data_IF_420268372281
#
_entry.id   IF_420268372281
#
_cell.length_a   1.000
_cell.length_b   1.000
_cell.length_c   1.000
_cell.angle_alpha   90.00
_cell.angle_beta   90.00
_cell.angle_gamma   90.00
#
_symmetry.space_group_name_H-M   'P 1'
#
loop_
_entity.id
_entity.type
_entity.pdbx_description
1 polymer ?
#
# COMPACT_ATOMS: atom_id res chain seq x y z
N UNK A 1 -47.21 -15.50 -65.46
CA UNK A 1 -47.22 -15.87 -64.31
C UNK A 1 -45.99 -16.03 -63.42
N UNK A 2 -45.62 -15.25 -62.60
CA UNK A 2 -44.27 -14.92 -61.84
C UNK A 2 -44.53 -14.51 -60.56
N UNK A 3 -44.08 -15.80 -59.93
CA UNK A 3 -44.25 -15.98 -58.09
C UNK A 3 -43.18 -14.80 -57.63
N UNK A 4 -43.17 -14.45 -57.25
CA UNK A 4 -42.41 -13.82 -56.57
C UNK A 4 -42.43 -13.80 -55.18
N UNK A 5 -41.36 -15.13 -54.75
CA UNK A 5 -41.25 -15.21 -52.95
C UNK A 5 -40.66 -14.42 -52.40
N UNK A 6 -41.03 -13.36 -50.85
CA UNK A 6 -40.84 -12.94 -50.15
C UNK A 6 -39.94 -13.01 -49.29
N UNK A 7 -38.50 -13.18 -49.48
CA UNK A 7 -37.46 -14.04 -47.81
C UNK A 7 -37.41 -12.77 -46.60
N UNK A 8 -38.29 -13.19 -45.47
CA UNK A 8 -38.31 -12.20 -44.54
C UNK A 8 -36.94 -12.62 -43.64
N UNK A 9 -36.27 -12.08 -44.00
CA UNK A 9 -34.77 -11.83 -43.12
C UNK A 9 -34.95 -11.28 -41.59
N UNK A 10 -34.82 -12.31 -40.54
CA UNK A 10 -34.61 -12.64 -39.58
C UNK A 10 -33.57 -12.08 -39.03
N UNK A 11 -33.10 -10.77 -38.51
CA UNK A 11 -32.18 -9.82 -37.65
C UNK A 11 -32.62 -10.50 -36.24
N UNK A 12 -31.41 -10.60 -36.23
CA UNK A 12 -31.05 -11.51 -34.53
C UNK A 12 -30.06 -10.43 -33.84
N UNK A 13 -30.87 -9.41 -33.02
CA UNK A 13 -30.09 -8.98 -32.44
C UNK A 13 -29.61 -9.33 -31.24
N UNK A 14 -27.93 -9.40 -31.46
CA UNK A 14 -27.16 -10.17 -30.57
C UNK A 14 -26.94 -8.98 -29.15
N UNK A 15 -27.49 -9.20 -28.30
CA UNK A 15 -27.34 -7.99 -27.11
C UNK A 15 -25.84 -8.74 -26.82
N UNK A 16 -24.88 -7.84 -26.95
CA UNK A 16 -23.75 -8.27 -25.95
C UNK A 16 -23.72 -7.21 -24.74
N UNK A 17 -23.85 -8.69 -23.45
CA UNK A 17 -23.83 -7.61 -22.44
C UNK A 17 -22.18 -7.00 -22.30
N UNK A 18 -21.76 -6.26 -22.45
CA UNK A 18 -20.63 -5.48 -21.96
C UNK A 18 -21.08 -5.42 -20.37
N UNK A 19 -19.92 -6.63 -19.60
CA UNK A 19 -19.56 -6.35 -18.34
C UNK A 19 -18.53 -5.37 -18.22
N UNK A 20 -19.20 -4.03 -17.52
CA UNK A 20 -18.24 -3.10 -17.27
C UNK A 20 -17.85 -3.89 -15.51
N UNK A 21 -16.55 -4.24 -15.72
CA UNK A 21 -14.88 -4.46 -15.34
C UNK A 21 -14.75 -3.13 -15.05
N UNK A 22 -14.89 -2.32 -13.89
CA UNK A 22 -14.46 -1.63 -12.72
C UNK A 22 -12.86 -1.27 -13.36
N UNK A 23 -12.52 -1.13 -14.65
CA UNK A 23 -11.43 -0.58 -14.35
C UNK A 23 -10.21 -0.08 -13.46
N UNK A 24 -10.15 -0.51 -12.60
CA UNK A 24 -9.29 -0.14 -11.26
C UNK A 24 -7.83 0.58 -11.21
N UNK A 25 -8.05 1.61 -12.19
CA UNK A 25 -6.88 2.62 -12.95
C UNK A 25 -5.63 2.50 -11.79
N UNK A 26 -4.32 1.73 -11.89
CA UNK A 26 -3.29 1.87 -11.58
C UNK A 26 -3.26 2.96 -10.95
N UNK A 27 -2.33 3.02 -9.07
CA UNK A 27 -1.56 4.15 -8.71
C UNK A 27 -1.14 4.38 -9.65
N UNK A 28 -0.77 6.37 -10.34
CA UNK A 28 0.08 6.67 -10.79
C UNK A 28 1.36 6.52 -10.28
N UNK A 29 2.69 7.32 -11.12
CA UNK A 29 3.92 6.91 -10.70
C UNK A 29 4.10 7.43 -9.17
N UNK A 30 2.99 8.76 -9.10
CA UNK A 30 3.35 9.32 -7.66
C UNK A 30 1.74 10.20 -7.95
N UNK A 31 1.16 10.01 -6.19
CA UNK A 31 0.35 10.42 -5.86
C UNK A 31 -0.01 11.40 -4.46
N UNK A 32 -0.82 12.08 -4.55
CA UNK A 32 -0.88 13.52 -3.36
C UNK A 32 -2.24 12.56 -2.64
N UNK A 33 -2.29 12.07 -0.95
CA UNK A 33 -2.90 11.95 -0.59
C UNK A 33 -2.98 12.62 1.37
N UNK A 34 -3.78 11.87 1.93
CA UNK A 34 -3.70 12.79 3.55
C UNK A 34 -4.39 11.38 3.73
N UNK A 35 -3.39 11.36 5.37
CA UNK A 35 -4.03 10.50 6.30
C UNK A 35 -5.09 10.68 7.06
N UNK A 36 -5.78 9.90 6.76
CA UNK A 36 -7.15 9.37 7.81
C UNK A 36 -6.68 8.65 9.19
N UNK A 37 -6.34 7.20 8.73
CA UNK A 37 -5.92 6.41 10.01
C UNK A 37 -4.70 5.70 9.72
N UNK A 38 -4.05 5.39 11.00
CA UNK A 38 -3.22 4.36 11.47
C UNK A 38 -3.57 3.02 11.51
N UNK A 39 -3.37 1.97 10.93
CA UNK A 39 -4.10 0.67 10.93
C UNK A 39 -3.16 -0.23 12.04
N UNK A 40 -1.74 0.14 11.62
CA UNK A 40 -0.67 -0.56 12.17
C UNK A 40 0.62 0.12 11.89
N UNK A 41 1.97 -0.43 12.52
CA UNK A 41 3.49 -0.04 11.93
C UNK A 41 3.03 0.04 10.48
N UNK A 42 2.85 -0.60 9.20
CA UNK A 42 3.03 -0.19 8.26
C UNK A 42 1.63 -0.38 7.28
N UNK A 43 0.67 -0.50 7.88
CA UNK A 43 -0.59 -0.22 7.42
C UNK A 43 -1.14 0.84 7.92
N UNK A 44 -1.30 1.91 6.42
CA UNK A 44 -2.00 3.14 7.04
C UNK A 44 -3.61 3.20 5.86
N UNK A 45 -4.91 4.12 6.50
CA UNK A 45 -5.71 4.78 5.47
C UNK A 45 -5.70 5.54 5.45
N UNK A 46 -5.94 6.06 3.90
CA UNK A 46 -5.61 7.55 3.26
C UNK A 46 -6.65 7.90 2.51
N UNK A 47 -6.86 9.23 2.33
CA UNK A 47 -8.12 10.35 1.50
C UNK A 47 -7.02 10.33 -0.02
N UNK A 48 -7.38 9.22 -1.23
CA UNK A 48 -6.89 9.56 -2.08
C UNK A 48 -8.14 9.90 -3.62
N UNK A 49 -7.69 11.21 -3.82
CA UNK A 49 -9.15 11.78 -4.05
C UNK A 49 -10.01 12.32 -3.23
N UNK A 50 -11.00 11.37 -3.80
CA UNK A 50 -12.56 11.40 -2.33
C UNK A 50 -12.60 10.41 -1.58
N UNK A 51 -11.69 8.80 -2.21
CA UNK A 51 -11.80 7.73 -1.57
C UNK A 51 -10.85 7.43 -0.79
N UNK A 52 -11.54 6.65 0.77
CA UNK A 52 -10.61 6.03 1.09
C UNK A 52 -9.95 4.75 1.24
N UNK A 53 -8.58 5.03 0.97
CA UNK A 53 -8.07 3.73 0.50
C UNK A 53 -6.62 3.10 1.61
N UNK A 54 -6.63 1.86 1.62
CA UNK A 54 -5.79 1.51 2.52
C UNK A 54 -4.06 0.66 1.51
N UNK A 55 -3.43 1.84 2.69
CA UNK A 55 -1.94 1.65 1.73
C UNK A 55 -0.90 0.80 3.07
N UNK A 56 -0.61 -0.46 1.99
CA UNK A 56 0.83 -1.19 2.62
C UNK A 56 2.00 -0.74 2.19
N UNK A 57 3.17 0.09 3.53
CA UNK A 57 4.15 0.45 3.37
C UNK A 57 5.39 -0.56 2.33
N UNK A 58 5.76 -0.25 1.64
CA UNK A 58 6.54 -1.22 0.46
C UNK A 58 7.71 -1.53 1.26
N UNK A 59 8.65 -2.88 1.16
CA UNK A 59 9.55 -3.03 1.93
C UNK A 59 9.92 -3.13 3.28
N UNK A 60 9.20 -2.56 4.15
CA UNK A 60 8.76 -2.64 5.57
C UNK A 60 7.87 -3.60 6.25
N UNK A 61 8.25 -4.08 7.64
CA UNK A 61 7.73 -5.70 8.30
C UNK A 61 7.74 -5.38 9.65
N UNK A 62 6.72 -4.18 10.11
CA UNK A 62 6.44 -4.00 11.48
C UNK A 62 6.25 -5.01 12.44
N UNK A 63 5.92 -5.62 13.55
CA UNK A 63 5.34 -6.57 14.29
C UNK A 63 4.26 -6.31 14.77
N UNK A 64 3.25 -7.59 14.54
CA UNK A 64 2.07 -7.19 14.41
C UNK A 64 1.48 -6.97 15.07
N UNK A 65 0.04 -6.20 15.45
CA UNK A 65 -0.93 -5.68 16.23
C UNK A 65 -2.29 -6.15 16.63
N UNK A 66 -2.79 -6.53 15.24
CA UNK A 66 -4.07 -6.52 14.91
C UNK A 66 -4.69 -8.16 14.34
N UNK A 67 -3.77 -8.17 13.89
CA UNK A 67 -4.07 -9.93 13.24
C UNK A 67 -5.24 -10.94 14.03
N UNK A 68 -6.21 -11.01 13.55
CA UNK A 68 -7.46 -11.75 14.33
C UNK A 68 -6.49 -13.18 14.67
N UNK A 69 -6.96 -13.84 15.83
CA UNK A 69 -6.45 -14.82 16.79
C UNK A 69 -4.82 -14.93 16.55
N UNK A 70 -4.28 -13.92 16.34
CA UNK A 70 -2.69 -13.44 16.75
C UNK A 70 -2.03 -12.90 17.64
N UNK A 71 -1.37 -13.41 18.26
CA UNK A 71 -0.89 -12.57 20.01
C UNK A 71 -0.07 -11.29 19.42
N UNK A 72 -0.18 -10.41 19.92
CA UNK A 72 0.28 -8.76 20.10
C UNK A 72 1.66 -9.28 19.65
N UNK A 73 2.79 -8.65 18.46
CA UNK A 73 4.02 -9.22 19.48
C UNK A 73 4.53 -7.84 19.76
N UNK A 74 5.93 -8.63 20.19
CA UNK A 74 7.10 -7.58 20.98
C UNK A 74 7.35 -6.25 19.74
N UNK A 75 7.30 -5.27 20.49
CA UNK A 75 7.41 -3.72 19.76
C UNK A 75 6.56 -3.67 18.76
N UNK A 76 5.11 -4.20 18.89
CA UNK A 76 3.89 -3.75 18.24
C UNK A 76 3.11 -2.67 18.49
N UNK A 77 2.90 -1.99 19.37
CA UNK A 77 2.10 -1.14 19.78
C UNK A 77 3.47 0.26 20.08
N UNK A 78 4.42 -0.11 20.15
CA UNK A 78 5.06 1.18 19.91
C UNK A 78 5.67 1.62 18.29
N UNK A 79 5.45 0.31 17.29
CA UNK A 79 5.48 0.67 16.07
C UNK A 79 4.89 1.77 15.57
N UNK A 80 2.78 1.09 16.22
CA UNK A 80 2.02 1.86 15.58
C UNK A 80 1.91 3.57 16.48
N UNK A 81 2.09 3.57 17.58
CA UNK A 81 2.57 4.88 17.93
C UNK A 81 3.49 5.53 17.45
N UNK A 82 4.92 4.72 17.17
CA UNK A 82 5.77 5.64 16.20
C UNK A 82 5.11 5.99 15.06
N UNK A 83 5.12 5.36 13.98
CA UNK A 83 3.58 6.04 13.10
C UNK A 83 2.99 7.19 13.08
N UNK A 84 1.88 6.79 14.32
CA UNK A 84 0.83 7.90 14.45
C UNK A 84 1.80 9.22 14.51
N UNK A 85 2.87 8.83 15.56
CA UNK A 85 3.89 10.04 15.85
C UNK A 85 4.34 11.38 14.53
N UNK A 86 4.77 10.17 13.83
CA UNK A 86 5.31 10.67 12.35
C UNK A 86 4.82 11.15 10.91
N UNK A 87 3.04 10.33 10.85
CA UNK A 87 2.31 10.70 10.21
C UNK A 87 1.06 10.97 10.93
N UNK A 88 0.39 11.77 11.90
CA UNK A 88 -0.93 12.10 12.26
C UNK A 88 -1.74 12.26 11.33
N UNK A 89 -3.19 12.09 11.62
CA UNK A 89 -4.28 12.14 10.82
C UNK A 89 -4.31 13.42 9.93
N UNK A 90 -4.44 13.47 9.27
CA UNK A 90 -4.48 14.50 8.55
C UNK A 90 -3.17 15.62 7.49
N UNK A 91 -2.52 14.69 8.23
CA UNK A 91 -0.85 15.00 7.29
C UNK A 91 -1.27 14.54 6.11
N UNK A 92 -0.72 15.22 5.06
CA UNK A 92 -0.36 15.56 3.48
C UNK A 92 1.10 14.51 2.94
N UNK A 93 0.48 13.56 1.92
CA UNK A 93 1.67 12.29 1.76
C UNK A 93 2.01 12.50 0.43
N UNK A 94 3.29 12.21 -0.22
CA UNK A 94 3.26 11.84 -1.56
C UNK A 94 3.41 10.39 -1.62
N UNK A 95 2.28 9.33 -2.77
CA UNK A 95 2.62 8.07 -2.17
C UNK A 95 3.57 7.56 -3.76
N UNK A 96 4.89 7.13 -3.57
CA UNK A 96 5.23 6.81 -5.08
C UNK A 96 5.51 5.23 -4.91
N UNK A 97 4.65 4.36 -6.05
CA UNK A 97 4.45 2.86 -6.48
C UNK A 97 5.55 2.42 -6.69
N UNK A 98 5.96 1.44 -6.94
CA UNK A 98 6.93 0.70 -7.53
C UNK A 98 6.57 -0.05 -8.77
N UNK A 99 7.00 -1.44 -8.80
CA UNK A 99 6.42 -2.13 -10.45
C UNK A 99 4.98 -2.99 -9.82
N UNK A 100 4.45 -3.81 -8.86
CA UNK A 100 3.17 -4.05 -8.75
C UNK A 100 2.85 -2.82 -7.66
N UNK A 101 1.08 -2.43 -8.30
CA UNK A 101 0.50 -1.27 -7.65
C UNK A 101 -0.41 -1.58 -6.07
N UNK A 102 -0.99 -2.82 -6.30
CA UNK A 102 -1.93 -3.59 -5.11
C UNK A 102 -1.08 -4.83 -4.62
N UNK A 103 -1.21 -5.41 -3.40
CA UNK A 103 -1.28 -7.06 -3.21
C UNK A 103 -2.68 -7.46 -3.16
N UNK A 104 -2.72 -9.21 -2.99
CA UNK A 104 -3.87 -9.94 -3.36
C UNK A 104 -4.64 -9.46 -2.32
N UNK A 105 -4.47 -8.65 -0.95
CA UNK A 105 -5.81 -8.39 -0.33
C UNK A 105 -6.33 -6.85 -1.18
N UNK A 106 -5.64 -6.88 -1.93
CA UNK A 106 -6.20 -5.36 -2.69
C UNK A 106 -5.59 -4.13 -2.23
N UNK A 107 -5.15 -3.78 -1.08
CA UNK A 107 -4.17 -2.76 -0.36
C UNK A 107 -3.41 -1.95 -2.18
N UNK A 108 -3.04 -1.10 -1.86
CA UNK A 108 -2.35 -0.40 -2.16
C UNK A 108 -0.61 -0.46 -1.41
N UNK A 109 0.42 -0.63 -2.58
CA UNK A 109 1.18 -1.13 -2.00
C UNK A 109 2.60 0.67 -2.65
N UNK A 110 2.96 1.31 -1.56
CA UNK A 110 3.61 2.66 -2.04
C UNK A 110 5.18 2.63 -1.16
N UNK A 111 5.62 3.70 -1.20
CA UNK A 111 6.99 4.45 -0.78
C UNK A 111 6.27 5.53 0.00
N UNK A 112 6.02 6.24 1.33
CA UNK A 112 5.22 6.98 1.34
C UNK A 112 6.34 7.83 2.08
N UNK A 113 6.24 9.47 1.69
CA UNK A 113 6.68 10.46 1.88
C UNK A 113 6.17 11.57 2.13
N UNK A 114 6.43 12.37 3.76
CA UNK A 114 5.58 13.18 3.88
C UNK A 114 5.61 14.61 3.53
N UNK A 115 4.78 15.15 2.56
CA UNK A 115 4.62 16.39 1.63
C UNK A 115 5.45 17.22 2.06
N UNK A 116 5.01 18.02 3.03
CA UNK A 116 5.76 19.33 3.84
C UNK A 116 7.45 19.55 3.95
N UNK A 117 8.28 18.09 4.18
CA UNK A 117 9.62 18.31 4.64
C UNK A 117 9.62 17.09 3.31
N UNK A 118 9.26 16.48 2.62
CA UNK A 118 10.39 15.15 2.04
C UNK A 118 10.23 13.76 2.99
N UNK A 119 10.24 13.50 4.05
CA UNK A 119 10.64 12.89 5.03
C UNK A 119 10.43 11.49 4.25
N UNK A 120 11.21 10.66 3.88
CA UNK A 120 10.80 9.33 3.73
C UNK A 120 10.63 8.03 4.74
N UNK A 121 9.13 8.09 4.68
CA UNK A 121 8.32 7.07 5.98
C UNK A 121 8.82 6.32 6.42
N UNK A 122 9.02 4.80 5.36
CA UNK A 122 9.23 3.70 5.21
C UNK A 122 10.78 4.10 5.66
N UNK A 123 11.66 4.80 5.25
CA UNK A 123 12.96 4.91 5.76
C UNK A 123 13.26 5.29 7.13
N UNK A 124 12.67 6.42 7.66
CA UNK A 124 12.29 6.57 9.58
C UNK A 124 11.96 5.23 9.99
N UNK A 125 11.03 4.87 9.51
CA UNK A 125 10.44 3.39 10.58
C UNK A 125 11.33 2.75 10.65
N UNK A 126 12.08 2.58 9.71
CA UNK A 126 13.99 1.44 9.46
C UNK A 126 14.51 1.77 10.54
N UNK A 127 14.88 2.89 10.11
CA UNK A 127 16.33 3.89 10.70
C UNK A 127 16.54 3.97 12.06
N UNK A 128 14.91 3.80 12.86
CA UNK A 128 14.66 3.50 14.35
C UNK A 128 14.26 2.23 14.53
N UNK A 129 14.60 1.25 13.94
CA UNK A 129 14.28 0.21 14.03
C UNK A 129 12.57 -0.62 14.85
N UNK A 130 12.10 0.40 14.48
CA UNK A 130 10.36 -0.09 14.13
C UNK A 130 10.01 -1.07 13.38
N UNK A 131 10.65 -1.54 11.84
CA UNK A 131 10.54 -2.72 11.12
C UNK A 131 11.97 -3.62 10.94
N UNK A 132 11.33 -4.86 10.51
CA UNK A 132 12.13 -5.70 9.77
C UNK A 132 12.05 -5.43 8.26
N UNK A 133 13.13 -5.10 7.28
CA UNK A 133 12.82 -5.41 6.15
C UNK A 133 12.58 -5.88 5.20
N UNK A 134 11.26 -6.18 4.19
CA UNK A 134 10.15 -7.32 3.80
C UNK A 134 10.63 -7.08 1.75
N UNK A 135 11.26 -7.46 1.33
CA UNK A 135 12.18 -7.44 0.27
C UNK A 135 10.79 -8.81 -0.87
N UNK A 136 9.65 -8.02 -1.52
CA UNK A 136 8.74 -8.99 -2.13
C UNK A 136 8.73 -8.40 -3.40
N UNK A 137 9.25 -9.28 -4.18
CA UNK A 137 9.22 -8.63 -5.86
C UNK A 137 8.04 -8.83 -6.34
N UNK A 138 7.75 -7.98 -7.45
CA UNK A 138 8.81 -7.16 -8.44
C UNK A 138 8.81 -5.94 -7.44
N UNK A 139 8.73 -5.34 -6.59
CA UNK A 139 8.49 -4.16 -5.43
C UNK A 139 10.21 -4.34 -5.14
N UNK A 140 11.12 -4.27 -5.50
CA UNK A 140 12.38 -3.91 -4.86
C UNK A 140 14.02 -2.98 -5.38
N UNK A 141 13.06 -1.57 -5.20
CA UNK A 141 13.45 -0.29 -5.55
C UNK A 141 14.08 0.07 -4.32
N UNK A 142 14.07 0.19 -2.93
CA UNK A 142 14.79 0.43 -2.19
C UNK A 142 15.22 -0.84 -1.10
N UNK A 143 15.35 -2.12 -1.69
CA UNK A 143 15.24 -3.38 -0.90
C UNK A 143 17.20 -3.47 -0.30
N UNK A 144 17.73 -2.51 -1.15
CA UNK A 144 19.27 -2.76 -0.69
C UNK A 144 19.20 -1.86 0.61
N UNK A 145 18.56 -0.46 0.69
CA UNK A 145 18.39 0.76 1.14
C UNK A 145 17.84 -0.03 2.49
N UNK A 146 16.86 -0.62 2.80
CA UNK A 146 16.45 -1.01 3.79
C UNK A 146 17.02 -2.10 4.39
N UNK A 147 17.97 -2.67 4.11
CA UNK A 147 18.30 -3.97 4.75
C UNK A 147 19.72 -3.15 4.95
N UNK A 148 20.60 -2.04 4.83
CA UNK A 148 21.44 -1.53 4.79
C UNK A 148 20.88 -0.65 6.19
N UNK A 149 19.88 0.39 5.99
CA UNK A 149 19.45 0.61 7.55
C UNK A 149 18.76 -0.25 8.56
N UNK A 150 18.31 -1.34 8.36
CA UNK A 150 17.65 -2.60 9.59
C UNK A 150 19.03 -2.88 9.94
N UNK A 151 20.07 -3.18 9.40
CA UNK A 151 21.45 -3.52 9.81
C UNK A 151 21.79 -2.46 10.71
N UNK A 152 21.30 -1.58 10.43
CA UNK A 152 22.60 0.22 10.91
C UNK A 152 21.24 -0.07 12.41
N UNK A 153 20.10 0.06 12.68
CA UNK A 153 19.63 -0.24 13.88
C UNK A 153 19.56 -1.60 14.91
N UNK A 154 19.78 -2.46 14.36
CA UNK A 154 20.33 -4.20 14.90
C UNK A 154 21.89 -3.52 15.54
N UNK A 155 23.12 -2.89 14.81
CA UNK A 155 23.96 -2.97 15.47
C UNK A 155 24.22 -1.74 16.68
N UNK A 156 22.71 -0.78 16.28
CA UNK A 156 23.02 0.32 17.36
C UNK A 156 22.09 -0.15 18.52
N UNK A 157 21.24 -1.28 17.86
CA UNK A 157 20.40 -1.46 18.93
C UNK A 157 19.39 -0.68 19.53
N UNK A 158 19.07 -0.32 17.83
CA UNK A 158 17.76 0.34 18.37
C UNK A 158 16.30 -0.16 18.13
N UNK A 159 15.11 0.58 18.82
CA UNK A 159 13.74 -0.37 18.58
C UNK A 159 13.84 -2.03 19.18
N UNK A 160 12.96 -2.03 17.93
CA UNK A 160 12.85 -3.67 17.87
C UNK A 160 14.23 -4.43 18.58
N UNK A 161 15.36 -3.92 18.00
CA UNK A 161 16.70 -4.80 18.38
C UNK A 161 16.84 -4.51 19.20
N UNK A 162 16.85 -3.76 20.25
CA UNK A 162 16.94 -4.02 22.01
C UNK A 162 16.01 -4.47 22.75
N UNK A 163 14.57 -4.28 22.19
CA UNK A 163 13.30 -4.62 23.27
C UNK A 163 13.11 -6.33 23.10
N UNK A 164 13.40 -6.93 22.04
CA UNK A 164 13.23 -8.08 21.94
C UNK A 164 14.12 -9.01 21.47
#
# INVERSE_FOLDING_TARGET
>A
MTTRHKVTACIISCCTLWACAADVEPLPASASARVLEIVDGDTIVVTLGNDPVTIRLIGIDTPETKKPSWPVECFGPEATTFIQSLIPPGTALILHRDVESRDHFGRLLAYVFRHDDGLFVNQEIMTQGFARPLSIAPNLTYSQEFAYWAGEARRERRGLWKAC
#
